data_IF_232337035253
#
_entry.id   IF_232337035253
#
_cell.length_a   1.000
_cell.length_b   1.000
_cell.length_c   1.000
_cell.angle_alpha   90.00
_cell.angle_beta   90.00
_cell.angle_gamma   90.00
#
_symmetry.space_group_name_H-M   'P 1'
#
loop_
_entity.id
_entity.type
_entity.pdbx_description
1 polymer ?
#
# COMPACT_ATOMS: atom_id res chain seq x y z
N UNK A 1 -2.93 -3.44 -16.10
CA UNK A 1 -3.09 -3.95 -14.76
C UNK A 1 -3.34 -2.43 -14.14
N UNK A 2 -3.96 -1.50 -14.04
CA UNK A 2 -4.19 -0.30 -13.38
C UNK A 2 -3.11 -0.26 -11.51
N UNK A 3 -2.91 0.71 -11.68
CA UNK A 3 -1.94 1.12 -10.65
C UNK A 3 -2.72 0.51 -9.10
N UNK A 4 -4.10 0.64 -8.97
CA UNK A 4 -4.52 0.87 -8.25
C UNK A 4 -4.82 -0.83 -7.57
N UNK A 5 -5.06 -1.85 -8.72
CA UNK A 5 -5.23 -3.05 -8.44
C UNK A 5 -3.97 -3.77 -8.28
N UNK A 6 -2.99 -3.03 -8.34
CA UNK A 6 -1.45 -3.90 -8.11
C UNK A 6 -1.29 -3.54 -6.72
N UNK A 7 -1.52 -2.04 -6.14
CA UNK A 7 -1.54 -2.19 -4.98
C UNK A 7 -2.69 -3.22 -4.08
N UNK A 8 -3.98 -3.36 -4.46
CA UNK A 8 -4.52 -3.74 -3.60
C UNK A 8 -4.05 -5.15 -3.69
N UNK A 9 -3.86 -5.86 -4.79
CA UNK A 9 -3.11 -7.38 -5.14
C UNK A 9 -1.50 -7.45 -3.79
N UNK A 10 -0.86 -5.97 -3.83
CA UNK A 10 0.46 -6.32 -2.54
C UNK A 10 -0.38 -6.14 -1.20
N UNK A 11 -1.42 -5.75 -1.34
CA UNK A 11 -2.20 -5.38 0.45
C UNK A 11 -2.43 -6.83 0.63
N UNK A 12 -3.51 -7.48 -0.14
CA UNK A 12 -3.98 -8.73 0.29
C UNK A 12 -2.76 -9.99 -0.04
N UNK A 13 -1.68 -9.94 -0.34
CA UNK A 13 -0.62 -10.34 -0.26
C UNK A 13 0.28 -10.39 1.38
N UNK A 14 0.36 -9.25 1.60
CA UNK A 14 1.00 -8.70 3.09
C UNK A 14 -0.04 -9.43 3.65
N UNK A 15 -1.31 -9.66 3.58
CA UNK A 15 -2.08 -9.99 5.04
C UNK A 15 -3.57 -9.22 5.12
N UNK A 16 -3.50 -8.18 4.05
CA UNK A 16 -5.53 -7.63 4.43
C UNK A 16 -5.98 -8.73 3.64
N UNK A 17 -7.42 -9.38 4.45
CA UNK A 17 -8.37 -9.67 4.34
C UNK A 17 -9.18 -8.83 3.95
N UNK A 18 -9.70 -7.81 4.11
CA UNK A 18 -10.91 -7.04 3.77
C UNK A 18 -9.74 -5.76 3.08
N UNK A 19 -10.64 -5.31 2.13
CA UNK A 19 -10.38 -3.68 0.83
C UNK A 19 -11.13 -2.91 1.19
N UNK A 20 -10.89 -1.68 1.56
CA UNK A 20 -12.38 -0.34 1.53
C UNK A 20 -12.80 -1.00 0.06
N UNK A 21 -13.86 -0.54 -0.31
CA UNK A 21 -14.30 -0.14 -1.68
C UNK A 21 -14.34 1.09 -1.88
N UNK A 22 -14.26 2.05 -1.05
CA UNK A 22 -14.06 3.66 -1.26
C UNK A 22 -12.41 4.27 -0.98
N UNK A 23 -11.87 4.23 -1.74
CA UNK A 23 -9.98 4.29 -1.61
C UNK A 23 -10.08 5.65 -1.16
N UNK A 24 -10.34 6.53 -0.39
CA UNK A 24 -10.39 7.86 1.03
C UNK A 24 -10.64 7.11 2.03
N UNK A 25 -11.14 5.69 2.35
CA UNK A 25 -11.75 5.16 3.97
C UNK A 25 -9.92 4.78 4.50
N UNK A 26 -9.94 4.73 5.78
CA UNK A 26 -8.55 4.44 6.61
C UNK A 26 -8.64 3.19 6.42
N UNK A 27 -7.33 2.64 5.87
CA UNK A 27 -7.13 1.07 5.88
C UNK A 27 -6.93 0.88 7.51
N UNK A 28 -6.62 1.45 8.38
CA UNK A 28 -6.55 0.73 10.02
C UNK A 28 -8.21 0.40 10.27
N UNK A 29 -9.02 0.96 9.61
CA UNK A 29 -10.80 0.02 9.80
C UNK A 29 -10.14 -1.19 8.92
N UNK A 30 -9.80 -2.05 8.74
CA UNK A 30 -9.75 -2.77 7.76
C UNK A 30 -8.46 -4.35 8.49
N UNK A 31 -7.79 -3.64 9.39
CA UNK A 31 -6.88 -4.23 9.70
C UNK A 31 -5.54 -3.54 9.53
N UNK A 32 -5.32 -2.59 9.07
CA UNK A 32 -4.03 -2.20 8.91
C UNK A 32 -3.21 -1.51 10.25
N UNK A 33 -2.37 -2.90 10.22
CA UNK A 33 -1.90 -2.29 11.27
C UNK A 33 -0.13 -2.09 11.15
N UNK A 34 0.84 -1.30 12.43
CA UNK A 34 2.26 -1.41 11.94
C UNK A 34 2.79 -2.61 11.16
N UNK A 35 2.44 -3.74 11.54
CA UNK A 35 3.36 -5.09 11.23
C UNK A 35 2.57 -5.16 9.78
N UNK A 36 1.59 -5.27 9.26
CA UNK A 36 0.77 -5.13 7.90
C UNK A 36 1.99 -4.16 6.90
N UNK A 37 1.72 -3.04 7.53
CA UNK A 37 2.28 -1.53 6.70
C UNK A 37 3.80 -2.02 6.47
N UNK A 38 4.48 -3.20 7.27
CA UNK A 38 5.61 -3.46 6.50
C UNK A 38 5.59 -5.03 5.98
N UNK A 39 4.62 -4.96 5.80
CA UNK A 39 4.80 -6.95 4.87
C UNK A 39 4.02 -5.83 3.69
N UNK A 40 3.20 -4.94 3.94
CA UNK A 40 2.77 -4.22 2.65
C UNK A 40 3.79 -3.64 1.81
N UNK A 41 4.82 -3.02 2.56
CA UNK A 41 5.82 -2.20 1.61
C UNK A 41 6.77 -3.62 1.34
N UNK A 42 6.82 -4.94 1.79
CA UNK A 42 7.73 -5.49 1.03
C UNK A 42 7.00 -6.80 -0.06
N UNK A 43 5.50 -6.34 -0.11
CA UNK A 43 4.37 -6.82 -0.63
C UNK A 43 4.44 -6.12 -2.45
N UNK A 44 4.50 -4.64 -1.75
CA UNK A 44 4.29 -3.20 -2.59
C UNK A 44 6.12 -3.11 -3.61
N UNK A 45 7.02 -3.68 -3.14
CA UNK A 45 8.53 -3.45 -3.39
C UNK A 45 8.35 -4.38 -4.64
N UNK A 46 7.96 -5.91 -4.33
CA UNK A 46 7.80 -6.98 -5.00
C UNK A 46 6.83 -6.92 -6.10
N UNK A 47 5.63 -6.55 -5.88
CA UNK A 47 4.23 -6.18 -6.88
C UNK A 47 5.10 -5.20 -8.13
N UNK A 48 5.36 -4.14 -7.60
CA UNK A 48 5.69 -2.77 -8.32
C UNK A 48 7.62 -2.18 -9.06
N UNK A 49 8.07 -3.57 -8.51
CA UNK A 49 9.46 -3.86 -8.78
C UNK A 49 10.36 -2.45 -8.35
N UNK A 50 9.63 -1.83 -7.22
CA UNK A 50 10.19 -0.93 -6.80
C UNK A 50 11.12 -0.74 -5.42
N UNK A 51 11.87 -0.36 -5.03
CA UNK A 51 12.98 0.14 -3.99
C UNK A 51 12.59 0.95 -2.63
N UNK A 52 11.19 0.61 -1.59
CA UNK A 52 10.77 1.79 -0.79
C UNK A 52 12.10 1.19 0.53
N UNK A 53 12.92 2.54 0.46
CA UNK A 53 13.83 2.48 1.45
C UNK A 53 13.33 2.71 2.71
N UNK A 54 13.74 2.39 3.70
CA UNK A 54 13.33 3.10 4.96
C UNK A 54 13.32 4.54 5.37
N UNK A 55 13.88 5.84 4.51
CA UNK A 55 13.92 6.74 4.59
C UNK A 55 12.69 7.02 3.49
N UNK A 56 12.44 6.68 3.20
CA UNK A 56 10.93 6.90 2.20
C UNK A 56 10.02 6.32 2.29
N UNK A 57 9.91 5.63 3.19
CA UNK A 57 8.85 5.23 4.20
C UNK A 57 8.22 6.24 5.22
N UNK A 58 6.48 5.86 4.62
CA UNK A 58 5.41 6.63 5.21
C UNK A 58 4.58 6.17 5.87
N UNK A 59 4.29 6.39 7.22
CA UNK A 59 2.92 5.94 7.73
C UNK A 59 1.42 6.58 7.35
N UNK A 60 1.61 7.54 7.01
CA UNK A 60 0.69 8.66 6.53
C UNK A 60 0.25 8.17 4.89
N UNK A 61 0.87 7.61 4.00
CA UNK A 61 1.27 6.64 3.20
C UNK A 61 -0.47 5.68 3.37
N UNK A 62 0.01 5.19 4.13
CA UNK A 62 -0.93 3.81 4.58
C UNK A 62 -2.11 3.79 5.20
N UNK A 63 -2.74 5.38 5.40
CA UNK A 63 -3.34 5.70 6.15
C UNK A 63 -4.80 5.21 4.78
N UNK A 64 -5.06 5.64 3.68
CA UNK A 64 -5.77 5.19 2.59
C UNK A 64 -5.23 5.32 1.40
N UNK A 65 -5.75 4.33 0.89
CA UNK A 65 -5.34 3.45 -0.72
C UNK A 65 -5.38 4.75 -1.81
N UNK A 66 -6.18 6.04 -1.70
CA UNK A 66 -5.63 7.28 -2.56
C UNK A 66 -3.99 7.55 -1.99
N UNK A 67 -3.89 7.79 -0.33
CA UNK A 67 -2.56 8.16 0.04
C UNK A 67 -1.50 7.42 -0.52
N UNK A 68 -1.73 6.14 -0.33
CA UNK A 68 -0.75 5.07 -1.04
C UNK A 68 -0.47 5.04 -2.21
N UNK A 69 -1.26 5.53 -3.46
CA UNK A 69 -1.30 5.57 -4.77
C UNK A 69 -0.18 7.03 -4.78
N UNK A 70 -0.72 7.74 -4.04
CA UNK A 70 -0.07 9.62 -5.02
C UNK A 70 1.26 8.89 -3.90
N UNK A 71 1.59 8.75 -3.08
CA UNK A 71 3.31 7.71 -2.61
C UNK A 71 3.88 7.22 -3.51
N UNK A 72 2.83 6.37 -3.87
CA UNK A 72 3.50 4.93 -4.72
C UNK A 72 4.38 5.59 -6.10
N UNK A 73 3.21 6.18 -6.52
CA UNK A 73 3.84 7.33 -8.00
C UNK A 73 4.64 8.20 -7.84
N UNK A 74 4.53 9.22 -6.28
CA UNK A 74 6.15 9.53 -6.31
C UNK A 74 7.30 9.07 -6.26
N UNK A 75 7.26 7.53 -5.91
CA UNK A 75 8.30 6.74 -6.26
C UNK A 75 8.42 5.96 -7.54
N UNK A 76 7.53 6.34 -8.10
CA UNK A 76 7.83 5.92 -9.76
C UNK A 76 6.96 4.74 -10.37
N UNK A 77 5.82 3.96 -9.53
CA UNK A 77 4.84 3.52 -9.57
C UNK A 77 4.05 3.92 -11.00
N UNK A 78 3.79 3.01 -12.06
CA UNK A 78 3.24 3.29 -12.77
C UNK A 78 2.01 2.28 -13.17
#
# INVERSE_FOLDING_TARGET
MDLLERIKKALRIAGMEELPSDTSEPLAAYGMDSLLMVLGVAALEKELSLRISGRDFSEQAFHSLDSLTAWLRKLGAT
#
